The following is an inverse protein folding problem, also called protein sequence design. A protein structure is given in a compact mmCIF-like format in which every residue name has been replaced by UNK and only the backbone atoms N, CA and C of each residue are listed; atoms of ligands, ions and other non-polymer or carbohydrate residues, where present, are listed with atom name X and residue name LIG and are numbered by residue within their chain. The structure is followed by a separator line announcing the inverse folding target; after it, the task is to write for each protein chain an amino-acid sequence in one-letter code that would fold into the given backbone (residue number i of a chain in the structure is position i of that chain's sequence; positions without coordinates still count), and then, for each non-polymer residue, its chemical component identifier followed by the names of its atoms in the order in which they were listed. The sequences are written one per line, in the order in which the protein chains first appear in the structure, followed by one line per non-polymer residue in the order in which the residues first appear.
data_IF_394014108071
#
_entry.id   IF_394014108071
#
_cell.length_a   1.000
_cell.length_b   1.000
_cell.length_c   1.000
_cell.angle_alpha   90.00
_cell.angle_beta   90.00
_cell.angle_gamma   90.00
#
_symmetry.space_group_name_H-M   'P 1'
#
loop_
_entity.id
_entity.type
_entity.pdbx_description
1 polymer ?
#
# COMPACT_ATOMS: atom_id res chain seq x y z
N UNK A 1 21.12 8.82 15.44
CA UNK A 1 20.44 8.01 14.07
C UNK A 1 19.51 9.43 13.84
N UNK A 2 19.25 10.24 13.96
CA UNK A 2 18.05 11.35 13.72
C UNK A 2 17.71 12.24 12.42
N UNK A 3 18.34 11.55 11.39
CA UNK A 3 18.05 12.57 10.26
C UNK A 3 17.33 11.75 9.05
N UNK A 4 17.06 10.60 9.49
CA UNK A 4 16.71 9.73 8.20
C UNK A 4 15.15 10.06 8.09
N UNK A 5 14.55 11.42 8.25
CA UNK A 5 12.79 11.58 8.25
C UNK A 5 12.01 12.48 7.98
N UNK A 6 13.36 13.70 7.46
CA UNK A 6 12.50 14.96 7.69
C UNK A 6 11.42 15.44 5.88
N UNK A 7 12.02 14.76 5.19
CA UNK A 7 10.73 14.58 3.92
C UNK A 7 9.65 14.32 4.41
N UNK A 8 9.52 13.47 5.38
CA UNK A 8 8.22 12.76 5.76
C UNK A 8 7.30 14.49 6.55
N UNK A 9 8.07 15.01 6.99
CA UNK A 9 7.33 16.40 7.94
C UNK A 9 7.07 17.37 6.50
N UNK A 10 8.51 17.52 5.21
CA UNK A 10 8.24 18.61 4.80
C UNK A 10 7.13 18.13 3.32
N UNK A 11 6.86 16.76 3.51
CA UNK A 11 5.99 16.65 2.20
C UNK A 11 4.27 16.62 3.52
N UNK A 12 4.35 15.99 4.38
CA UNK A 12 3.11 16.14 5.19
C UNK A 12 2.62 18.11 5.40
N UNK A 13 3.26 18.89 5.19
CA UNK A 13 2.55 20.28 5.49
C UNK A 13 1.51 20.29 4.01
N UNK A 14 2.45 19.70 2.87
CA UNK A 14 0.98 19.92 1.88
C UNK A 14 -0.23 19.32 2.13
N UNK A 15 -0.42 18.01 3.00
CA UNK A 15 -1.62 17.04 2.94
C UNK A 15 -2.41 17.67 4.01
N UNK A 16 -1.97 18.47 4.98
CA UNK A 16 -2.62 19.49 6.31
C UNK A 16 -3.09 20.24 5.39
N UNK A 17 -2.59 21.68 4.25
CA UNK A 17 -2.48 22.92 4.09
C UNK A 17 -3.22 22.93 2.62
N UNK A 18 -2.83 21.72 1.59
CA UNK A 18 -2.55 21.80 0.19
C UNK A 18 -4.19 21.92 -0.05
N UNK A 19 -4.67 21.95 -1.09
CA UNK A 19 -5.47 21.92 -2.47
C UNK A 19 -5.65 20.01 -2.57
N UNK A 20 -6.84 20.08 -3.08
CA UNK A 20 -6.81 18.35 -2.74
C UNK A 20 -6.39 17.79 -4.10
N UNK A 21 -5.59 18.09 -5.81
CA UNK A 21 -4.35 17.81 -5.75
C UNK A 21 -3.24 17.73 -5.89
N UNK A 22 -2.97 18.97 -4.58
CA UNK A 22 -1.73 18.97 -4.18
C UNK A 22 -1.54 17.84 -3.06
N UNK A 23 -2.67 17.24 -1.95
CA UNK A 23 -2.94 16.61 -1.23
C UNK A 23 -2.69 15.01 -2.04
N UNK A 24 -3.61 14.91 -3.15
CA UNK A 24 -3.22 13.28 -4.07
C UNK A 24 -1.28 13.25 -4.05
N UNK A 25 -1.05 14.60 -4.93
CA UNK A 25 0.30 14.29 -5.30
C UNK A 25 1.23 14.05 -4.10
N UNK A 26 1.18 14.83 -3.05
CA UNK A 26 1.90 14.77 -1.98
C UNK A 26 2.00 13.00 -1.32
N UNK A 27 0.69 12.51 -0.73
CA UNK A 27 0.44 10.97 -1.45
C UNK A 27 1.30 10.53 -2.12
N UNK A 28 1.29 10.56 -3.02
CA UNK A 28 1.90 9.87 -4.19
C UNK A 28 3.38 9.87 -4.29
N UNK A 29 4.24 11.14 -3.39
CA UNK A 29 5.48 11.08 -3.46
C UNK A 29 5.61 10.48 -2.26
N UNK A 30 5.12 10.54 -0.93
CA UNK A 30 5.29 9.95 0.57
C UNK A 30 5.51 8.62 0.16
N UNK A 31 4.48 8.29 -0.24
CA UNK A 31 4.50 6.48 -0.82
C UNK A 31 5.61 6.24 -1.33
N UNK A 32 6.56 7.12 -2.52
CA UNK A 32 7.12 6.35 -3.64
C UNK A 32 8.25 6.22 -3.35
N UNK A 33 8.70 7.50 -1.94
CA UNK A 33 10.06 7.70 -1.60
C UNK A 33 9.97 6.55 -0.26
N UNK A 34 9.07 6.51 0.07
CA UNK A 34 8.90 5.65 1.45
C UNK A 34 9.57 3.92 0.93
N UNK A 35 8.47 3.58 -0.06
CA UNK A 35 8.71 2.29 -0.65
C UNK A 35 10.37 2.06 -1.13
N UNK A 36 11.13 3.01 -1.00
CA UNK A 36 12.55 2.64 -1.47
C UNK A 36 13.67 1.93 0.22
N UNK A 37 12.50 2.59 1.29
CA UNK A 37 12.78 1.99 2.31
C UNK A 37 13.49 -0.11 2.51
N UNK A 38 12.32 -0.53 1.80
CA UNK A 38 11.88 -1.84 1.53
C UNK A 38 13.36 -2.92 0.53
N UNK A 39 14.16 -1.95 0.22
CA UNK A 39 15.82 -2.75 -0.21
C UNK A 39 17.00 -1.53 0.82
N UNK A 40 16.59 -0.94 1.56
CA UNK A 40 17.67 -0.17 2.10
C UNK A 40 18.05 1.21 1.20
N UNK A 41 17.77 1.90 0.43
CA UNK A 41 17.84 2.63 -0.59
C UNK A 41 17.49 3.93 -0.14
N UNK A 42 18.12 4.74 -0.67
CA UNK A 42 17.90 6.20 -0.06
C UNK A 42 17.80 7.31 -1.28
N UNK A 43 16.85 7.84 -1.26
CA UNK A 43 16.63 9.11 -1.86
C UNK A 43 17.66 10.56 -2.06
N UNK A 44 18.19 10.87 -2.72
CA UNK A 44 18.57 12.13 -2.69
C UNK A 44 17.82 13.52 -2.48
N UNK A 45 18.31 14.55 -2.05
CA UNK A 45 17.50 16.02 -1.65
C UNK A 45 16.87 16.12 -3.34
N UNK A 46 17.69 16.17 -4.09
CA UNK A 46 17.18 16.33 -5.95
C UNK A 46 16.10 16.26 -5.83
N UNK A 47 15.84 14.87 -5.33
CA UNK A 47 14.70 14.41 -5.68
C UNK A 47 13.20 14.72 -5.03
N UNK A 48 13.65 14.82 -3.74
CA UNK A 48 13.03 15.81 -2.77
C UNK A 48 12.30 17.46 -3.30
N UNK A 49 13.67 18.17 -3.72
CA UNK A 49 12.92 19.45 -4.47
C UNK A 49 12.37 19.48 -5.60
N UNK A 50 12.58 18.10 -6.33
CA UNK A 50 11.89 17.81 -7.57
C UNK A 50 10.55 17.56 -7.10
N UNK A 51 10.41 16.55 -6.07
CA UNK A 51 8.89 16.38 -6.01
C UNK A 51 7.81 17.19 -5.27
N UNK A 52 8.38 18.53 -4.73
CA UNK A 52 7.81 19.44 -3.85
C UNK A 52 7.15 20.93 -5.20
N UNK A 53 8.46 21.07 -6.16
CA UNK A 53 7.85 21.47 -7.61
C UNK A 53 6.85 20.75 -8.28
N UNK A 54 6.76 19.52 -8.17
CA UNK A 54 5.21 18.63 -8.83
C UNK A 54 4.20 19.13 -8.42
N UNK A 55 4.43 18.83 -6.79
CA UNK A 55 3.03 18.91 -6.03
C UNK A 55 2.59 20.31 -6.10
N UNK A 56 3.67 21.40 -6.31
CA UNK A 56 3.14 22.82 -6.46
C UNK A 56 2.55 23.23 -7.79
N UNK A 57 2.66 21.94 -8.61
CA UNK A 57 1.88 22.53 -10.06
C UNK A 57 3.52 23.01 -10.92
N UNK A 58 4.42 23.71 -10.33
CA UNK A 58 5.14 24.30 -11.32
C UNK A 58 6.19 23.81 -11.99
N UNK A 59 6.04 22.02 -12.35
CA UNK A 59 6.38 20.91 -13.36
C UNK A 59 5.54 20.03 -13.33
N UNK A 60 5.21 19.17 -14.26
CA UNK A 60 4.48 17.95 -14.48
C UNK A 60 5.38 17.02 -14.62
N UNK A 61 4.76 15.93 -13.98
CA UNK A 61 5.10 14.70 -13.80
C UNK A 61 6.30 13.70 -14.70
N UNK A 62 5.52 14.56 -15.99
CA UNK A 62 6.75 14.32 -16.91
C UNK A 62 7.75 14.76 -17.00
N UNK A 63 7.61 16.23 -16.83
CA UNK A 63 9.09 17.05 -16.53
C UNK A 63 10.17 16.83 -15.21
N UNK A 64 9.25 16.25 -14.22
CA UNK A 64 9.96 15.49 -12.71
C UNK A 64 10.81 14.34 -13.33
N UNK A 65 10.50 13.41 -14.18
CA UNK A 65 10.95 12.08 -14.90
C UNK A 65 11.92 12.08 -15.74
N UNK A 66 11.76 13.26 -16.49
CA UNK A 66 12.87 13.61 -17.48
C UNK A 66 14.71 14.64 -16.75
N UNK A 67 13.93 15.35 -15.58
CA UNK A 67 14.92 15.87 -14.82
C UNK A 67 15.77 15.00 -14.47
N UNK A 68 15.19 14.14 -13.84
CA UNK A 68 15.84 12.94 -12.34
C UNK A 68 16.75 12.11 -13.84
N UNK A 69 15.87 11.58 -14.47
CA UNK A 69 16.71 11.15 -15.80
C UNK A 69 18.04 12.03 -16.55
N UNK A 70 17.99 13.08 -17.14
CA UNK A 70 19.16 14.19 -17.31
C UNK A 70 19.81 13.96 -16.19
N UNK A 71 19.56 14.64 -14.73
CA UNK A 71 20.75 14.87 -13.47
C UNK A 71 21.70 13.29 -13.17
N UNK A 72 21.00 12.36 -13.77
CA UNK A 72 21.99 11.21 -13.70
C UNK A 72 22.44 10.48 -14.92
N UNK A 73 22.43 11.16 -16.05
CA UNK A 73 23.08 11.12 -17.45
C UNK A 73 23.93 11.92 -17.59
N UNK A 74 23.83 13.13 -17.14
CA UNK A 74 25.43 14.49 -16.86
C UNK A 74 26.52 14.12 -16.12
N UNK A 75 25.77 13.32 -14.97
CA UNK A 75 26.83 12.49 -13.93
C UNK A 75 26.91 11.31 -13.94
N UNK A 76 27.08 10.88 -14.83
CA UNK A 76 27.64 9.73 -15.14
C UNK A 76 28.71 9.39 -15.60
N UNK A 77 29.41 10.30 -16.10
CA UNK A 77 31.10 10.75 -16.58
C UNK A 77 31.66 11.37 -15.15
N UNK A 78 31.47 11.06 -14.02
CA UNK A 78 32.02 11.48 -12.71
C UNK A 78 32.05 10.07 -11.88
N UNK A 79 32.82 9.30 -11.51
CA UNK A 79 32.73 7.88 -10.72
C UNK A 79 32.36 8.32 -9.41
N UNK A 80 30.97 8.74 -9.26
CA UNK A 80 30.71 9.19 -7.76
C UNK A 80 29.01 8.88 -7.55
N UNK A 81 28.61 8.79 -8.85
CA UNK A 81 27.05 8.25 -8.86
C UNK A 81 26.87 7.39 -7.54
N UNK A 82 26.53 7.29 -6.33
CA UNK A 82 25.88 5.77 -6.01
C UNK A 82 24.73 5.26 -7.11
N UNK A 83 24.69 4.08 -6.88
CA UNK A 83 23.82 3.61 -8.23
C UNK A 83 22.28 3.09 -7.42
N UNK A 84 22.77 3.15 -6.33
CA UNK A 84 21.67 3.11 -5.00
C UNK A 84 20.86 4.16 -5.25
N UNK A 85 20.99 5.48 -4.98
CA UNK A 85 20.28 6.82 -4.89
C UNK A 85 19.89 7.16 -6.13
N UNK A 86 20.60 6.45 -7.35
CA UNK A 86 20.12 6.82 -8.39
C UNK A 86 18.62 5.83 -8.95
N UNK A 87 18.89 4.93 -8.03
CA UNK A 87 17.62 3.70 -8.78
C UNK A 87 16.51 3.91 -7.87
N UNK A 88 16.56 4.67 -6.68
CA UNK A 88 15.92 5.04 -5.41
C UNK A 88 15.38 6.16 -6.18
N UNK A 89 15.72 7.12 -6.52
CA UNK A 89 14.94 8.53 -7.27
C UNK A 89 14.41 8.00 -8.75
N UNK A 90 15.09 7.29 -9.24
CA UNK A 90 14.56 7.01 -10.74
C UNK A 90 12.85 6.41 -10.62
N UNK A 91 13.32 5.20 -9.59
CA UNK A 91 12.37 4.74 -9.12
C UNK A 91 11.15 5.23 -8.10
N UNK A 92 11.07 6.23 -7.43
CA UNK A 92 10.29 7.11 -6.71
C UNK A 92 9.02 7.58 -7.98
N UNK A 93 9.93 8.54 -8.80
CA UNK A 93 9.73 9.33 -9.74
C UNK A 93 8.26 8.57 -10.48
N UNK A 94 8.37 7.22 -10.68
CA UNK A 94 7.55 6.23 -11.58
C UNK A 94 6.77 5.64 -10.74
N UNK A 95 7.19 5.32 -9.45
CA UNK A 95 5.76 4.87 -8.45
C UNK A 95 4.90 6.31 -8.31
N UNK A 96 5.29 7.51 -8.16
CA UNK A 96 4.48 8.84 -7.87
C UNK A 96 3.41 8.70 -9.03
N UNK A 97 4.15 9.05 -10.66
CA UNK A 97 3.88 8.52 -11.60
C UNK A 97 2.35 7.90 -11.66
N UNK A 98 3.05 6.10 -11.79
CA UNK A 98 1.63 5.55 -11.41
C UNK A 98 0.56 5.64 -10.74
N UNK A 99 0.96 5.80 -9.04
CA UNK A 99 -0.45 6.19 -8.30
C UNK A 99 -1.13 7.17 -8.51
N UNK A 100 -0.89 8.17 -9.68
CA UNK A 100 -1.82 9.19 -9.91
C UNK A 100 -2.39 8.61 -11.39
N UNK A 101 -2.16 7.60 -11.67
CA UNK A 101 -2.78 7.29 -12.91
C UNK A 101 -3.88 6.46 -12.40
N UNK A 102 -5.09 7.15 -12.95
CA UNK A 102 -6.64 6.58 -12.87
C UNK A 102 -7.08 5.27 -13.59
N UNK A 103 -6.17 4.29 -14.43
CA UNK A 103 -6.19 3.69 -15.30
C UNK A 103 -5.65 2.24 -14.57
N UNK A 104 -6.33 1.05 -14.51
CA UNK A 104 -5.99 0.13 -14.00
C UNK A 104 -6.54 -1.01 -14.35
N UNK A 105 -5.99 -2.46 -14.79
CA UNK A 105 -6.17 -3.41 -15.14
C UNK A 105 -5.75 -4.78 -13.84
N UNK A 106 -6.67 -5.26 -13.32
CA UNK A 106 -6.53 -6.55 -12.50
C UNK A 106 -6.04 -7.38 -13.34
N UNK A 107 -5.04 -8.07 -13.76
CA UNK A 107 -4.43 -8.92 -14.57
C UNK A 107 -2.83 -9.18 -14.20
N UNK A 108 -2.67 -10.43 -14.68
CA UNK A 108 -0.70 -10.83 -14.54
C UNK A 108 -0.14 -9.76 -15.09
N UNK A 109 -0.83 -9.52 -16.51
CA UNK A 109 -0.01 -8.36 -17.53
C UNK A 109 0.49 -7.27 -16.54
N UNK A 110 -0.75 -6.42 -15.85
CA UNK A 110 -0.56 -5.44 -15.15
C UNK A 110 0.57 -5.24 -14.26
N UNK A 111 0.57 -6.32 -13.23
CA UNK A 111 1.72 -6.63 -12.63
C UNK A 111 3.22 -6.58 -13.22
N UNK A 112 3.58 -6.99 -14.43
CA UNK A 112 4.44 -6.92 -15.39
C UNK A 112 4.58 -5.70 -15.94
N UNK A 113 3.08 -4.97 -16.23
CA UNK A 113 3.47 -3.85 -16.96
C UNK A 113 4.30 -2.92 -15.93
N UNK A 114 3.56 -2.80 -14.51
CA UNK A 114 4.31 -2.06 -13.19
C UNK A 114 5.56 -2.39 -13.54
N UNK A 115 6.24 -3.32 -13.19
CA UNK A 115 7.52 -3.53 -13.60
C UNK A 115 8.08 -2.97 -14.39
N UNK A 116 7.93 -3.24 -15.54
CA UNK A 116 8.60 -2.37 -16.68
C UNK A 116 8.63 -1.19 -16.77
N UNK A 117 7.48 -0.54 -16.29
CA UNK A 117 7.18 1.13 -16.05
C UNK A 117 8.34 1.67 -14.64
N UNK A 118 8.52 1.03 -13.60
CA UNK A 118 8.84 1.31 -12.63
C UNK A 118 10.76 0.72 -13.01
N UNK A 119 10.89 -0.32 -13.35
CA UNK A 119 12.66 -0.78 -13.44
C UNK A 119 13.34 -0.46 -15.00
N UNK A 120 12.53 -0.06 -15.89
CA UNK A 120 13.10 0.51 -16.93
C UNK A 120 14.23 1.14 -17.31
N UNK A 121 15.69 1.03 -18.18
CA UNK A 121 16.87 1.30 -17.55
C UNK A 121 17.52 1.50 -15.92
N UNK A 122 17.02 0.58 -15.18
CA UNK A 122 17.29 0.93 -13.82
C UNK A 122 17.72 -0.74 -14.13
N UNK A 123 16.59 -1.73 -14.52
CA UNK A 123 17.11 -3.35 -14.27
C UNK A 123 17.33 -3.60 -15.96
N UNK A 124 18.21 -4.34 -16.22
CA UNK A 124 18.33 -5.32 -17.62
C UNK A 124 16.55 -5.92 -18.00
N UNK A 125 16.32 -6.68 -16.67
CA UNK A 125 15.49 -7.44 -17.35
C UNK A 125 13.81 -7.17 -16.67
N UNK A 126 13.82 -5.72 -16.85
CA UNK A 126 12.67 -4.95 -16.20
C UNK A 126 11.28 -5.67 -16.90
N UNK A 127 10.00 -6.14 -16.22
CA UNK A 127 9.09 -6.44 -16.99
C UNK A 127 9.19 -7.94 -17.65
N UNK A 128 10.03 -8.98 -17.31
CA UNK A 128 10.53 -9.84 -17.84
C UNK A 128 10.56 -10.95 -16.55
N UNK A 129 9.62 -12.01 -16.48
CA UNK A 129 9.12 -13.17 -15.55
C UNK A 129 11.12 -13.59 -15.80
N UNK A 130 11.36 -14.24 -14.37
CA UNK A 130 12.55 -14.98 -14.06
C UNK A 130 12.71 -16.07 -15.26
N UNK A 131 13.97 -16.94 -15.67
CA UNK A 131 13.99 -17.78 -15.93
C UNK A 131 14.80 -18.88 -15.08
N UNK A 132 14.82 -18.95 -13.80
CA UNK A 132 15.61 -19.46 -13.19
C UNK A 132 14.79 -19.17 -11.74
N UNK A 133 15.51 -20.34 -11.33
CA UNK A 133 15.09 -20.71 -9.31
C UNK A 133 16.13 -19.75 -8.81
N UNK A 134 15.65 -18.85 -7.59
CA UNK A 134 15.62 -17.89 -6.81
C UNK A 134 15.62 -19.03 -5.35
N UNK A 135 17.07 -18.06 -4.14
CA UNK A 135 16.81 -18.33 -2.68
C UNK A 135 16.96 -16.75 -2.38
N UNK A 136 16.11 -16.56 -1.51
CA UNK A 136 16.51 -15.46 -0.92
C UNK A 136 16.94 -15.35 0.33
N UNK A 137 18.11 -14.78 1.52
CA UNK A 137 18.24 -15.12 2.90
C UNK A 137 17.16 -13.71 3.48
N UNK A 138 16.87 -13.84 4.59
CA UNK A 138 15.90 -13.42 4.94
C UNK A 138 16.39 -13.16 6.59
N UNK A 139 16.41 -11.55 6.65
CA UNK A 139 17.31 -11.33 8.58
C UNK A 139 16.05 -11.74 9.23
N UNK A 140 14.39 -11.64 9.27
CA UNK A 140 13.88 -11.95 9.77
C UNK A 140 13.86 -13.60 10.21
N UNK A 141 14.37 -14.40 9.44
CA UNK A 141 14.11 -15.57 9.42
C UNK A 141 15.90 -16.24 9.50
N UNK A 142 16.44 -15.52 10.33
CA UNK A 142 17.75 -15.77 10.68
C UNK A 142 18.71 -16.41 9.51
N UNK A 143 18.46 -15.71 8.31
CA UNK A 143 18.96 -16.51 7.26
C UNK A 143 18.39 -17.30 6.61
N UNK A 144 17.46 -17.89 6.89
CA UNK A 144 16.55 -18.59 5.95
C UNK A 144 15.98 -18.63 4.74
N UNK A 145 14.71 -18.80 4.14
CA UNK A 145 14.63 -18.86 2.93
C UNK A 145 13.09 -18.57 2.79
N UNK A 146 11.86 -18.28 1.95
CA UNK A 146 10.75 -18.12 1.75
C UNK A 146 11.05 -19.23 0.87
N UNK A 147 10.10 -20.59 0.58
CA UNK A 147 9.84 -21.09 -0.86
C UNK A 147 9.09 -20.71 -2.18
N UNK A 148 9.83 -20.16 -3.13
CA UNK A 148 9.09 -19.14 -3.98
C UNK A 148 9.13 -20.55 -5.39
N UNK A 149 7.92 -19.73 -5.93
CA UNK A 149 7.73 -20.51 -7.47
C UNK A 149 8.93 -21.22 -7.97
N UNK A 150 8.75 -22.26 -8.81
CA UNK A 150 9.46 -22.76 -10.26
C UNK A 150 9.26 -21.60 -10.96
N UNK A 151 10.43 -21.41 -11.72
CA UNK A 151 10.65 -20.52 -12.63
C UNK A 151 9.56 -20.67 -14.13
N UNK A 152 9.45 -21.76 -14.34
CA UNK A 152 8.70 -22.59 -15.57
C UNK A 152 6.96 -22.85 -14.96
N UNK A 153 6.25 -22.52 -13.65
CA UNK A 153 5.26 -22.54 -13.00
C UNK A 153 4.67 -21.32 -13.08
N UNK A 154 5.69 -19.93 -12.97
CA UNK A 154 5.35 -18.28 -12.29
C UNK A 154 4.23 -18.57 -13.46
N UNK A 155 3.89 -18.10 -14.87
CA UNK A 155 2.54 -17.49 -15.44
C UNK A 155 1.47 -18.48 -14.96
N UNK A 156 1.74 -19.69 -14.88
CA UNK A 156 0.53 -20.46 -14.61
C UNK A 156 -0.27 -20.47 -13.58
N UNK A 157 0.53 -20.23 -12.24
CA UNK A 157 0.11 -19.74 -10.78
C UNK A 157 0.01 -18.37 -10.73
N UNK A 158 0.21 -17.33 -11.42
CA UNK A 158 0.25 -15.37 -11.60
C UNK A 158 -1.67 -15.92 -11.91
N UNK A 159 -1.59 -16.61 -13.10
CA UNK A 159 -2.69 -16.97 -13.75
C UNK A 159 -4.07 -17.51 -12.53
N UNK A 160 -3.44 -18.34 -12.24
CA UNK A 160 -4.45 -19.13 -11.19
C UNK A 160 -4.64 -18.25 -9.99
N UNK A 161 -4.03 -17.64 -9.15
CA UNK A 161 -3.88 -16.83 -8.07
C UNK A 161 -4.78 -15.44 -8.41
N UNK A 162 -4.88 -14.88 -9.38
CA UNK A 162 -5.73 -13.80 -10.11
C UNK A 162 -7.23 -14.13 -10.49
N UNK A 163 -6.74 -15.31 -10.96
CA UNK A 163 -8.60 -15.76 -11.22
C UNK A 163 -9.35 -16.19 -10.22
N UNK A 164 -8.51 -16.88 -9.06
CA UNK A 164 -9.10 -16.92 -7.81
C UNK A 164 -10.07 -15.38 -7.20
N UNK A 165 -9.04 -14.68 -7.26
CA UNK A 165 -9.41 -13.54 -6.67
C UNK A 165 -10.36 -12.34 -7.36
N UNK A 166 -10.21 -12.93 -8.66
CA UNK A 166 -11.42 -12.02 -9.67
C UNK A 166 -12.69 -13.01 -8.99
N UNK A 167 -13.01 -14.02 -8.90
CA UNK A 167 -13.78 -14.91 -8.79
C UNK A 167 -14.32 -14.64 -7.01
N UNK A 168 -14.07 -13.98 -6.49
CA UNK A 168 -14.24 -13.88 -4.95
C UNK A 168 -14.92 -12.65 -5.03
N UNK A 169 -15.80 -12.33 -3.93
CA UNK A 169 -16.86 -11.59 -3.65
C UNK A 169 -16.60 -11.44 -2.57
N UNK A 170 -16.42 -9.74 -2.53
CA UNK A 170 -16.23 -8.73 -1.36
C UNK A 170 -17.43 -8.47 -0.67
N UNK A 171 -18.45 -8.94 -1.30
CA UNK A 171 -20.04 -7.87 -1.19
C UNK A 171 -20.73 -8.64 0.46
N UNK A 172 -20.63 -7.62 1.11
CA UNK A 172 -21.33 -8.02 2.47
C UNK A 172 -20.31 -9.00 3.10
N UNK A 173 -18.92 -8.93 3.27
CA UNK A 173 -18.34 -9.35 4.21
C UNK A 173 -17.71 -8.57 4.81
N UNK A 174 -17.59 -8.84 6.37
CA UNK A 174 -16.82 -7.89 7.24
C UNK A 174 -15.39 -7.43 6.95
N UNK A 175 -15.29 -6.25 7.17
CA UNK A 175 -13.87 -5.71 7.27
C UNK A 175 -12.33 -6.70 7.40
N UNK A 176 -12.91 -7.75 8.78
CA UNK A 176 -12.17 -8.35 9.21
C UNK A 176 -11.35 -9.46 7.81
N UNK A 177 -12.58 -9.79 7.67
CA UNK A 177 -12.81 -11.04 6.63
C UNK A 177 -12.22 -10.55 5.22
N UNK A 178 -12.29 -9.30 4.90
CA UNK A 178 -12.27 -8.84 3.59
C UNK A 178 -10.53 -8.40 3.68
N UNK A 179 -9.75 -7.84 5.13
CA UNK A 179 -8.45 -7.64 5.18
C UNK A 179 -7.71 -9.16 5.18
N UNK A 180 -8.64 -9.94 5.44
CA UNK A 180 -7.66 -11.49 5.76
C UNK A 180 -7.43 -12.03 4.34
N UNK A 181 -8.37 -12.09 3.48
CA UNK A 181 -8.61 -12.03 1.97
C UNK A 181 -7.49 -11.22 1.17
N UNK A 182 -7.79 -10.05 1.31
CA UNK A 182 -6.43 -9.33 0.78
C UNK A 182 -5.23 -9.65 1.30
N UNK A 183 -5.11 -9.70 2.57
CA UNK A 183 -3.54 -9.89 2.99
C UNK A 183 -3.25 -11.43 2.68
N UNK A 184 -3.67 -12.49 2.25
CA UNK A 184 -3.58 -13.72 1.19
C UNK A 184 -3.48 -13.45 0.02
N UNK A 185 -4.01 -13.02 -0.48
CA UNK A 185 -3.93 -12.69 -1.91
C UNK A 185 -2.71 -11.51 -2.15
N UNK A 186 -2.36 -11.16 -1.58
CA UNK A 186 -1.07 -9.59 -1.49
C UNK A 186 0.19 -11.03 -1.28
N UNK A 187 0.28 -11.78 -0.24
CA UNK A 187 1.19 -12.25 0.34
C UNK A 187 1.58 -13.85 -0.54
N UNK A 188 0.61 -14.52 -1.25
CA UNK A 188 0.39 -15.40 -2.85
C UNK A 188 1.11 -14.65 -3.71
N UNK A 189 0.13 -13.51 -4.14
CA UNK A 189 1.05 -12.87 -5.59
C UNK A 189 3.06 -12.83 -5.11
N UNK A 190 3.42 -11.95 -4.17
CA UNK A 190 4.63 -11.98 -3.64
C UNK A 190 5.25 -13.15 -3.32
N UNK A 191 4.54 -14.20 -2.85
CA UNK A 191 5.43 -15.48 -2.78
C UNK A 191 5.62 -16.28 -4.20
N UNK A 192 5.15 -16.03 -5.06
CA UNK A 192 5.43 -16.49 -6.71
C UNK A 192 6.65 -15.81 -7.10
N UNK A 193 6.83 -14.54 -6.67
CA UNK A 193 8.28 -13.97 -6.74
C UNK A 193 8.81 -14.05 -8.47
N UNK A 194 7.64 -13.90 -9.42
CA UNK A 194 8.04 -13.46 -10.09
C UNK A 194 9.21 -12.95 -11.27
N UNK A 195 9.69 -11.93 -10.73
CA UNK A 195 11.19 -11.20 -11.13
C UNK A 195 11.87 -11.64 -10.44
N UNK A 196 12.99 -11.15 -10.64
CA UNK A 196 14.81 -11.02 -10.05
C UNK A 196 14.63 -10.14 -9.45
N UNK A 197 14.73 -8.65 -9.15
CA UNK A 197 14.65 -7.74 -8.26
C UNK A 197 13.20 -7.26 -8.39
N UNK A 198 13.11 -5.79 -7.82
CA UNK A 198 11.75 -5.23 -7.55
C UNK A 198 10.64 -5.67 -7.42
N UNK A 199 10.25 -7.05 -6.82
CA UNK A 199 9.13 -7.79 -6.64
C UNK A 199 8.40 -7.41 -5.42
N UNK A 200 9.01 -6.88 -4.67
CA UNK A 200 8.03 -6.19 -3.03
C UNK A 200 7.50 -4.71 -3.52
N UNK A 201 8.28 -3.79 -4.13
CA UNK A 201 7.89 -2.49 -4.76
C UNK A 201 6.94 -2.98 -6.13
N UNK A 202 7.00 -3.30 -6.84
CA UNK A 202 5.75 -3.87 -7.78
C UNK A 202 4.21 -4.14 -7.37
N UNK A 203 4.60 -5.49 -6.20
CA UNK A 203 3.24 -5.98 -5.25
C UNK A 203 2.81 -4.64 -4.53
N UNK A 204 3.46 -3.65 -4.02
CA UNK A 204 2.73 -3.03 -3.15
C UNK A 204 1.92 -1.93 -4.15
N UNK A 205 2.91 -1.10 -5.44
CA UNK A 205 2.25 -0.35 -6.50
C UNK A 205 0.97 -1.18 -6.82
N UNK A 206 0.73 -2.33 -7.21
CA UNK A 206 0.18 -3.35 -7.92
C UNK A 206 -1.41 -3.08 -6.31
N UNK A 207 -1.07 -3.63 -5.33
CA UNK A 207 -2.30 -3.31 -4.22
C UNK A 207 -2.47 -1.98 -4.17
N UNK A 208 -1.80 -1.01 -4.14
CA UNK A 208 -2.31 -0.01 -3.73
C UNK A 208 -3.49 0.12 -4.59
N UNK A 209 -3.02 0.15 -6.18
CA UNK A 209 -3.77 0.45 -7.29
C UNK A 209 -4.92 -1.02 -7.57
N UNK A 210 -4.86 -2.18 -6.80
CA UNK A 210 -6.19 -2.21 -6.63
C UNK A 210 -7.23 -2.21 -5.94
N UNK A 211 -6.54 -1.62 -4.42
CA UNK A 211 -7.21 -1.34 -3.35
C UNK A 211 -8.01 -0.16 -3.63
N UNK A 212 -7.58 0.84 -4.53
CA UNK A 212 -7.84 2.41 -5.24
C UNK A 212 -9.64 1.74 -6.06
N UNK A 213 -9.37 0.49 -6.10
CA UNK A 213 -10.72 -0.07 -7.18
C UNK A 213 -11.84 -0.45 -6.33
N UNK A 214 -11.60 -0.24 -4.67
CA UNK A 214 -12.56 -0.90 -3.93
C UNK A 214 -13.36 0.88 -3.45
N UNK A 215 -12.49 1.67 -3.80
CA UNK A 215 -13.23 2.93 -4.03
C UNK A 215 -12.58 3.50 -2.09
N UNK A 216 -11.19 3.07 -1.88
CA UNK A 216 -10.71 3.45 -0.82
C UNK A 216 -10.19 4.88 -1.38
N UNK A 217 -10.28 5.86 -0.63
CA UNK A 217 -8.80 7.00 -0.81
C UNK A 217 -7.59 6.61 0.50
N UNK A 218 -6.95 5.84 -0.46
CA UNK A 218 -5.65 5.13 0.80
C UNK A 218 -4.75 6.58 1.07
N UNK A 219 -5.06 6.75 2.69
CA UNK A 219 -3.92 7.59 2.83
C UNK A 219 -2.74 6.59 2.91
N UNK A 220 -1.81 6.71 1.97
CA UNK A 220 -0.37 5.81 1.70
C UNK A 220 0.70 5.70 2.93
N UNK A 221 0.02 6.87 3.80
CA UNK A 221 1.14 6.90 4.99
C UNK A 221 1.47 5.64 5.28
N UNK A 222 0.32 4.83 5.53
CA UNK A 222 1.17 3.16 6.42
C UNK A 222 2.16 2.98 5.06
N UNK A 223 2.04 2.64 4.03
CA UNK A 223 2.99 2.18 3.14
C UNK A 223 4.42 3.16 3.25
N UNK A 224 3.96 4.39 3.03
CA UNK A 224 5.30 5.74 3.60
C UNK A 224 6.56 5.54 4.58
N UNK A 225 5.90 4.93 5.62
CA UNK A 225 6.26 4.90 7.15
C UNK A 225 6.73 3.51 6.91
N UNK A 226 6.28 2.79 6.74
CA UNK A 226 6.18 1.14 7.35
C UNK A 226 6.39 -0.12 6.09
N UNK A 227 7.30 0.39 4.92
CA UNK A 227 7.60 -0.29 3.62
C UNK A 227 8.50 -1.21 4.21
N UNK A 228 9.45 -1.30 5.00
CA UNK A 228 10.14 -2.62 5.61
C UNK A 228 9.25 -3.52 6.44
N UNK A 229 8.02 -3.23 7.26
CA UNK A 229 7.33 -3.43 8.06
C UNK A 229 6.34 -4.32 7.01
N UNK A 230 5.92 -4.27 5.83
CA UNK A 230 5.32 -4.62 4.68
C UNK A 230 6.11 -5.72 4.53
N UNK A 231 7.19 -5.86 3.61
CA UNK A 231 8.27 -6.33 3.13
C UNK A 231 8.57 -7.71 3.93
N UNK A 232 8.78 -7.31 5.89
CA UNK A 232 8.86 -8.19 6.24
C UNK A 232 7.33 -9.50 6.92
N UNK A 233 6.38 -8.60 6.92
CA UNK A 233 5.13 -9.63 6.93
C UNK A 233 5.34 -10.15 5.95
N UNK A 234 5.49 -9.76 4.62
CA UNK A 234 5.06 -10.83 3.26
C UNK A 234 6.00 -11.49 3.81
N UNK A 235 7.34 -11.80 3.91
CA UNK A 235 8.11 -12.90 4.28
C UNK A 235 7.07 -14.28 5.73
N UNK A 236 6.65 -13.41 6.68
CA UNK A 236 6.45 -14.21 7.55
C UNK A 236 5.01 -14.86 7.11
N UNK A 237 4.09 -14.44 6.15
CA UNK A 237 2.94 -14.60 5.45
C UNK A 237 2.93 -16.14 5.10
N UNK A 238 4.55 -16.62 4.62
CA UNK A 238 4.71 -17.28 3.20
C UNK A 238 5.88 -18.09 4.16
N UNK A 239 5.90 -18.24 4.95
CA UNK A 239 6.91 -18.92 5.91
C UNK A 239 6.99 -20.27 7.24
N UNK A 240 7.12 -21.52 6.44
CA UNK A 240 6.80 -22.05 7.22
C UNK A 240 8.30 -23.36 8.00
N UNK A 241 8.74 -23.52 9.17
CA UNK A 241 9.48 -24.05 9.68
C UNK A 241 8.70 -24.83 11.14
N UNK A 242 8.44 -26.62 10.54
CA UNK A 242 7.73 -27.14 11.51
C UNK A 242 8.78 -28.02 12.75
N UNK A 243 9.76 -27.62 12.55
CA UNK A 243 10.97 -28.28 13.34
C UNK A 243 11.41 -27.25 14.34
N UNK A 244 11.22 -26.25 14.12
CA UNK A 244 11.53 -25.21 15.34
C UNK A 244 9.73 -24.19 15.49
N UNK A 245 8.35 -25.16 15.69
CA UNK A 245 7.52 -24.27 15.50
C UNK A 245 6.89 -23.40 15.24
N UNK A 246 7.60 -22.78 13.95
CA UNK A 246 7.38 -21.85 13.65
C UNK A 246 6.34 -22.31 12.26
N UNK A 247 4.87 -21.42 12.05
CA UNK A 247 3.99 -21.53 11.04
C UNK A 247 4.19 -19.88 10.39
N UNK A 248 3.23 -20.53 9.02
CA UNK A 248 2.80 -19.27 8.08
C UNK A 248 2.23 -18.66 9.00
N UNK A 249 2.40 -16.92 9.21
CA UNK A 249 0.48 -16.03 9.78
C UNK A 249 0.94 -14.44 8.64
N UNK A 250 -0.39 -14.43 8.47
CA UNK A 250 -0.89 -13.47 8.11
C UNK A 250 -1.07 -12.23 9.02
N UNK A 251 -1.15 -12.65 9.96
CA UNK A 251 -1.15 -11.67 11.42
C UNK A 251 -0.78 -9.96 11.44
N UNK A 252 0.59 -10.18 10.86
CA UNK A 252 1.57 -9.15 10.19
C UNK A 252 0.66 -8.28 9.16
N UNK A 253 0.43 -9.06 7.94
CA UNK A 253 -0.44 -7.98 6.55
C UNK A 253 -1.38 -7.59 7.62
N UNK A 254 -2.35 -8.71 7.94
CA UNK A 254 -3.65 -8.05 8.88
C UNK A 254 -3.87 -6.51 9.14
N UNK A 255 -2.68 -7.01 10.50
CA UNK A 255 -2.05 -5.26 11.09
C UNK A 255 -1.97 -4.61 10.49
N UNK A 256 -0.98 -4.58 9.33
CA UNK A 256 -0.47 -3.66 8.15
C UNK A 256 -1.74 -3.10 7.30
N UNK A 257 -2.76 -3.76 6.88
CA UNK A 257 -3.74 -3.94 6.15
C UNK A 257 -5.14 -2.79 7.06
N UNK A 258 -5.33 -2.93 8.48
CA UNK A 258 -6.28 -2.60 9.37
C UNK A 258 -5.61 -1.35 9.42
N UNK A 259 -4.49 -0.85 9.41
CA UNK A 259 -4.09 0.52 9.89
C UNK A 259 -3.99 1.04 8.31
N UNK A 260 -3.86 0.14 7.72
CA UNK A 260 -4.12 1.25 5.84
C UNK A 260 -5.60 1.54 5.59
N UNK A 261 -6.80 0.66 6.35
CA UNK A 261 -7.84 1.21 5.86
C UNK A 261 -9.11 1.58 6.50
N UNK A 262 -8.55 1.10 7.94
CA UNK A 262 -8.91 1.43 9.66
C UNK A 262 -8.51 2.14 10.24
N UNK A 263 -7.85 2.92 9.73
CA UNK A 263 -6.63 4.61 10.76
C UNK A 263 -6.47 3.54 12.27
N UNK A 264 -6.16 2.41 12.30
CA UNK A 264 -5.98 1.37 13.42
C UNK A 264 -4.83 1.94 13.73
N UNK A 265 -4.47 2.09 14.78
CA UNK A 265 -2.55 2.44 15.20
C UNK A 265 -1.73 1.16 15.83
N UNK A 266 -2.21 -0.19 15.56
CA UNK A 266 -1.21 -1.16 15.78
C UNK A 266 0.26 -0.52 15.48
N UNK A 267 1.16 -1.02 16.50
CA UNK A 267 2.05 -1.32 16.30
C UNK A 267 3.47 -1.66 15.45
N UNK A 268 3.28 -1.25 14.17
CA UNK A 268 4.34 -1.96 13.58
C UNK A 268 5.63 -2.02 13.38
N UNK A 269 5.91 -2.99 14.58
CA UNK A 269 7.81 -3.30 14.49
C UNK A 269 7.89 -4.31 14.23
N UNK A 270 9.13 -3.96 13.07
CA UNK A 270 10.09 -5.19 12.90
C UNK A 270 10.44 -6.46 13.42
N UNK A 271 10.51 -6.24 14.53
CA UNK A 271 11.27 -7.26 15.67
C UNK A 271 10.64 -8.12 15.98
N UNK A 272 9.10 -7.66 16.08
CA UNK A 272 8.28 -8.71 16.23
C UNK A 272 7.89 -10.17 15.22
N UNK A 273 8.22 -9.52 14.31
CA UNK A 273 8.21 -10.52 13.47
C UNK A 273 9.63 -11.93 13.13
N UNK A 274 10.79 -11.18 13.71
CA UNK A 274 11.65 -11.87 14.05
C UNK A 274 11.17 -13.31 14.53
N UNK A 275 11.60 -14.51 13.68
CA UNK A 275 11.27 -15.99 14.74
C UNK A 275 11.81 -16.20 16.11
N UNK A 276 13.28 -15.66 16.16
CA UNK A 276 13.39 -15.66 17.65
C UNK A 276 12.59 -14.43 18.41
N UNK A 277 11.67 -13.77 18.13
CA UNK A 277 10.73 -12.72 18.85
C UNK A 277 10.37 -13.81 19.68
N UNK A 278 10.22 -13.45 21.37
CA UNK A 278 9.69 -14.14 22.38
C UNK A 278 9.12 -12.85 23.25
N UNK A 279 8.07 -12.56 23.41
CA UNK A 279 6.67 -11.62 23.44
C UNK A 279 7.32 -12.75 25.05
N UNK A 280 7.93 -11.23 26.02
CA UNK A 280 7.69 -11.52 27.45
C UNK A 280 6.33 -11.23 28.19
N UNK A 281 5.78 -10.51 27.65
CA UNK A 281 4.28 -10.75 27.89
C UNK A 281 3.72 -11.42 28.09
N UNK A 282 3.99 -12.72 27.07
CA UNK A 282 3.40 -13.93 26.68
C UNK A 282 3.51 -14.72 28.21
N UNK A 283 4.60 -14.84 28.96
CA UNK A 283 5.18 -15.78 29.97
C UNK A 283 4.55 -15.34 31.05
N UNK A 284 3.33 -13.95 31.50
CA UNK A 284 2.82 -14.15 32.61
C UNK A 284 1.43 -13.42 32.32
N UNK A 285 0.88 -14.49 31.15
CA UNK A 285 -0.59 -14.15 31.02
C UNK A 285 -1.56 -15.22 30.27
N UNK A 286 -2.16 -16.21 30.59
CA UNK A 286 -2.69 -17.04 30.04
C UNK A 286 -4.16 -16.42 29.42
N UNK A 287 -3.94 -15.19 29.39
CA UNK A 287 -5.33 -14.61 28.60
C UNK A 287 -4.48 -13.66 26.91
N UNK A 288 -4.51 -14.25 26.33
CA UNK A 288 -3.83 -13.33 24.80
C UNK A 288 -4.94 -11.85 24.84
N UNK A 289 -4.75 -11.17 25.48
CA UNK A 289 -5.47 -9.62 25.31
C UNK A 289 -4.43 -9.22 24.46
N UNK A 290 -4.81 -9.63 23.09
CA UNK A 290 -4.68 -8.19 21.95
C UNK A 290 -5.62 -7.38 22.47
N UNK A 291 -5.20 -6.37 22.44
CA UNK A 291 -5.96 -5.44 22.56
C UNK A 291 -6.85 -5.09 21.74
N UNK A 292 -8.31 -5.18 21.96
CA UNK A 292 -9.47 -5.08 21.24
C UNK A 292 -9.11 -4.07 20.32
N UNK A 293 -9.39 -4.21 19.18
CA UNK A 293 -9.44 -2.79 18.70
C UNK A 293 -10.80 -2.24 19.18
N UNK A 294 -10.41 -0.61 19.31
CA UNK A 294 -11.56 0.02 19.57
C UNK A 294 -12.62 -0.11 19.04
N UNK A 295 -12.61 -0.55 17.14
CA UNK A 295 -13.33 -0.87 15.84
C UNK A 295 -13.71 -2.77 16.15
N UNK A 296 -13.40 -3.67 17.06
CA UNK A 296 -13.74 -4.75 17.05
C UNK A 296 -15.23 -5.10 17.17
N UNK A 297 -15.69 -4.11 17.59
CA UNK A 297 -17.62 -4.03 17.96
C UNK A 297 -18.24 -3.62 16.65
N UNK A 298 -17.04 -2.95 15.54
CA UNK A 298 -18.06 -2.62 14.47
C UNK A 298 -18.41 -3.15 13.44
N UNK A 299 -19.41 -3.73 13.28
CA UNK A 299 -19.94 -4.36 11.54
C UNK A 299 -19.69 -3.43 10.32
N UNK A 300 -18.23 -3.46 9.84
CA UNK A 300 -18.71 -2.83 8.91
C UNK A 300 -18.16 -3.66 7.52
N UNK A 301 -18.73 -3.02 6.33
CA UNK A 301 -17.75 -3.62 5.35
C UNK A 301 -17.26 -2.83 4.58
N UNK A 302 -16.49 -3.49 3.00
CA UNK A 302 -15.45 -2.54 2.27
C UNK A 302 -16.41 -1.32 2.09
N UNK A 303 -17.78 -1.71 1.19
CA UNK A 303 -18.48 -0.44 1.00
C UNK A 303 -18.68 0.51 1.85
N UNK A 304 -19.09 0.39 2.68
CA UNK A 304 -19.58 1.23 3.74
C UNK A 304 -18.18 1.77 4.14
N UNK A 305 -17.34 1.15 4.26
CA UNK A 305 -15.80 2.06 5.04
C UNK A 305 -15.58 2.75 3.83
N UNK A 306 -15.41 2.62 2.49
CA UNK A 306 -15.36 3.56 1.45
C UNK A 306 -16.16 4.71 1.10
N UNK A 307 -17.89 4.32 1.48
CA UNK A 307 -18.85 5.57 1.61
C UNK A 307 -18.38 6.62 2.96
N UNK A 308 -17.99 6.19 4.08
CA UNK A 308 -17.62 6.73 5.12
C UNK A 308 -16.62 7.45 4.67
N UNK A 309 -15.37 7.03 4.49
CA UNK A 309 -14.57 7.91 3.58
C UNK A 309 -14.74 8.86 2.86
N UNK A 310 -15.46 8.78 1.92
CA UNK A 310 -15.92 10.33 1.09
C UNK A 310 -16.65 11.33 1.97
N UNK A 311 -17.58 11.00 3.08
CA UNK A 311 -18.39 11.43 3.67
C UNK A 311 -17.28 11.88 5.19
N UNK A 312 -16.57 11.55 5.21
CA UNK A 312 -15.42 12.49 6.29
C UNK A 312 -14.32 13.47 5.54
N UNK A 313 -14.32 13.29 3.68
CA UNK A 313 -12.91 14.07 2.83
C UNK A 313 -14.12 15.32 2.15
N UNK A 314 -15.66 14.76 1.96
CA UNK A 314 -16.31 15.92 1.64
C UNK A 314 -17.79 15.85 2.24
N UNK A 315 -17.63 16.27 3.57
CA UNK A 315 -19.04 16.29 4.42
C UNK A 315 -20.33 17.43 3.70
N UNK A 316 -20.10 17.97 3.62
CA UNK A 316 -21.60 18.44 2.45
C UNK A 316 -21.97 18.08 1.26
N UNK A 317 -21.56 16.60 0.66
CA UNK A 317 -21.59 16.23 -0.42
C UNK A 317 -22.79 15.85 -0.60
N UNK A 318 -23.98 16.03 -1.61
CA UNK A 318 -25.04 15.37 -2.24
C UNK A 318 -24.74 13.94 -2.30
N UNK A 319 -25.93 13.47 -2.15
CA UNK A 319 -26.61 11.96 -2.60
C UNK A 319 -25.59 11.84 -3.95
N UNK A 320 -26.13 12.33 -4.78
CA UNK A 320 -25.73 12.87 -6.27
C UNK A 320 -24.14 12.68 -6.23
N UNK A 321 -23.83 13.62 -5.93
CA UNK A 321 -22.03 13.90 -5.56
C UNK A 321 -21.27 12.37 -5.01
N UNK A 322 -22.18 11.56 -3.93
CA UNK A 322 -21.55 10.79 -3.25
C UNK A 322 -21.45 9.26 -4.62
N UNK A 323 -22.74 9.60 -5.29
CA UNK A 323 -23.14 8.55 -5.91
C UNK A 323 -21.48 8.65 -7.31
N UNK A 324 -21.12 9.29 -7.48
CA UNK A 324 -20.01 10.03 -8.93
C UNK A 324 -19.47 9.65 -8.61
N UNK A 325 -18.90 10.14 -6.92
CA UNK A 325 -17.52 9.89 -6.62
C UNK A 325 -17.18 8.20 -6.15
N UNK A 326 -18.03 7.36 -5.71
CA UNK A 326 -17.85 6.13 -5.48
C UNK A 326 -18.33 4.96 -6.70
N UNK A 327 -18.56 5.54 -7.55
CA UNK A 327 -19.30 4.72 -8.92
C UNK A 327 -20.10 4.07 -8.92
N UNK A 328 -21.08 4.49 -8.00
CA UNK A 328 -22.38 3.84 -7.77
C UNK A 328 -23.29 4.20 -7.51
N UNK A 329 -24.94 3.91 -7.91
CA UNK A 329 -25.94 4.57 -8.42
C UNK A 329 -26.27 5.03 -7.02
N UNK A 330 -27.10 6.34 -7.24
CA UNK A 330 -27.77 7.33 -6.29
C UNK A 330 -28.98 6.38 -5.51
N UNK A 331 -29.27 5.17 -6.14
CA UNK A 331 -30.15 3.95 -5.44
C UNK A 331 -29.47 3.37 -4.28
N UNK A 332 -28.38 2.99 -4.40
CA UNK A 332 -27.40 2.08 -3.62
C UNK A 332 -27.02 3.04 -2.53
N UNK A 333 -26.59 4.49 -2.82
CA UNK A 333 -26.18 6.00 -1.57
C UNK A 333 -27.09 5.98 -0.97
N UNK A 334 -28.45 6.40 -1.84
CA UNK A 334 -29.95 6.26 -0.77
C UNK A 334 -29.84 5.47 0.54
N UNK A 335 -30.14 3.68 -0.15
CA UNK A 335 -30.26 2.75 0.60
C UNK A 335 -29.19 2.53 1.56
N UNK A 336 -27.73 2.81 1.36
CA UNK A 336 -26.74 2.45 2.29
C UNK A 336 -26.30 3.62 3.96
N UNK A 337 -26.60 5.07 3.07
CA UNK A 337 -26.74 6.28 3.88
C UNK A 337 -27.87 5.88 5.10
N UNK A 338 -29.62 5.49 4.48
CA UNK A 338 -30.51 4.89 6.13
C UNK A 338 -29.23 4.05 6.29
N UNK A 339 -28.85 2.84 6.14
CA UNK A 339 -28.81 1.83 6.77
C UNK A 339 -27.59 2.02 7.68
N UNK A 340 -26.71 3.34 7.30
CA UNK A 340 -25.07 3.95 8.41
C UNK A 340 -25.72 4.47 9.06
N UNK A 341 -26.98 5.47 9.17
CA UNK A 341 -28.09 6.12 10.23
C UNK A 341 -28.51 5.21 11.03
N UNK A 342 -29.11 3.60 10.45
CA UNK A 342 -29.72 3.30 11.61
C UNK A 342 -28.42 2.65 12.28
N UNK A 343 -27.40 1.96 11.83
CA UNK A 343 -25.98 1.82 12.88
C UNK A 343 -25.58 2.93 13.86
N UNK A 344 -26.28 4.01 13.61
CA UNK A 344 -25.63 4.95 14.08
C UNK A 344 -24.35 5.39 13.56
N UNK A 345 -23.41 5.15 12.35
CA UNK A 345 -22.51 5.30 12.03
C UNK A 345 -22.18 7.30 12.08
N UNK A 346 -23.39 7.46 11.03
CA UNK A 346 -23.43 9.01 10.65
C UNK A 346 -24.31 9.59 11.27
N UNK A 347 -24.69 10.64 11.01
CA UNK A 347 -26.09 11.73 11.34
C UNK A 347 -25.98 12.64 10.05
N UNK A 348 -26.88 13.52 9.94
CA UNK A 348 -27.26 14.26 8.80
C UNK A 348 -27.26 15.83 9.40
N UNK A 349 -26.64 16.76 9.94
CA UNK A 349 -27.01 18.08 9.93
C UNK A 349 -27.65 18.67 9.16
N UNK A 350 -28.94 19.56 9.63
CA UNK A 350 -29.54 20.37 8.66
C UNK A 350 -30.39 19.57 7.62
N UNK A 351 -30.90 20.72 6.96
CA UNK A 351 -32.21 19.85 5.54
C UNK A 351 -31.47 19.80 4.71
N UNK A 352 -32.29 18.91 3.75
CA UNK A 352 -31.69 18.27 2.86
C UNK A 352 -30.78 18.98 1.66
N UNK A 353 -30.79 20.67 1.47
CA UNK A 353 -30.04 21.62 0.86
C UNK A 353 -29.12 22.00 1.37
N UNK A 354 -28.49 21.95 2.46
CA UNK A 354 -27.34 22.61 3.31
C UNK A 354 -27.36 21.83 4.45
N UNK A 355 -27.60 20.52 4.12
CA UNK A 355 -27.23 19.60 4.94
C UNK A 355 -25.44 19.01 5.10
N UNK A 356 -25.10 18.98 6.13
CA UNK A 356 -23.72 18.32 6.35
C UNK A 356 -24.14 17.28 7.17
N UNK A 357 -22.97 15.79 6.60
CA UNK A 357 -22.77 14.81 7.01
C UNK A 357 -21.91 14.75 8.12
N UNK A 358 -22.23 13.75 9.04
CA UNK A 358 -21.15 14.33 10.33
C UNK A 358 -21.03 12.77 11.04
N UNK A 359 -19.77 12.07 10.38
CA UNK A 359 -19.00 10.63 10.87
C UNK A 359 -18.95 10.66 12.47
N UNK A 360 -19.67 9.63 13.28
CA UNK A 360 -20.16 9.50 14.55
C UNK A 360 -18.87 8.51 15.21
N UNK A 361 -17.83 7.97 14.18
CA UNK A 361 -17.14 6.69 14.49
C UNK A 361 -15.88 7.01 13.95
N UNK A 362 -14.56 6.75 14.45
CA UNK A 362 -13.27 6.77 14.14
C UNK A 362 -13.20 5.46 13.21
N UNK A 363 -12.48 5.97 12.31
CA UNK A 363 -12.52 5.40 10.74
C UNK A 363 -11.10 5.47 10.09
#
# INVERSE_FOLDING_TARGET
MADNKNWQVELEEYIRQGEPDEIEKSNSWKTAIGLQDVDGLKTSEYLLDTAKEHIEGKISITDADKRIQSYYEERTDRNEVDADTKEADIVSVRIARLLSEKTFQFSPAELRNIHEKLFSGVFKHAGRIRNYNITKKECVLKGDTVVYAPFDSIQDTLVYDFQQEKEYSYEGLSLEKSVKHISKFTSGIWQIHPFCEGNTRTTAVFIIKYLKTFGFDISNETFAANSWFFRNALVRANYNDWQNNVHETTKFLDMFFENLLMDTHYDLKNRYMHVDYKDESATQSATENIPKCQNGTLELTLEELALLNILKTEPTATQKRIAELSGKSERTIKRRTVELQEKGYIYRENGKRNGKWNVLIEI
#
